data_IF_212474949910
#
_entry.id   IF_212474949910
#
_cell.length_a   1.000
_cell.length_b   1.000
_cell.length_c   1.000
_cell.angle_alpha   90.00
_cell.angle_beta   90.00
_cell.angle_gamma   90.00
#
_symmetry.space_group_name_H-M   'P 1'
#
loop_
_entity.id
_entity.type
_entity.pdbx_description
1 polymer ?
#
# COMPACT_ATOMS: atom_id res chain seq x y z
N UNK A 1 16.68 12.40 -29.66
CA UNK A 1 16.73 12.70 -28.05
C UNK A 1 16.03 11.84 -27.11
N UNK A 2 16.93 11.39 -26.30
CA UNK A 2 16.90 9.81 -25.34
C UNK A 2 15.86 10.25 -24.44
N UNK A 3 14.78 9.12 -24.74
CA UNK A 3 14.15 8.41 -23.74
C UNK A 3 15.06 8.34 -22.51
N UNK A 4 15.23 8.59 -21.42
CA UNK A 4 16.15 8.58 -19.98
C UNK A 4 15.25 8.50 -19.12
N UNK A 5 14.48 7.35 -18.52
CA UNK A 5 14.29 7.06 -16.98
C UNK A 5 13.95 8.33 -15.84
N UNK A 6 13.00 9.03 -15.85
CA UNK A 6 12.38 9.21 -15.03
C UNK A 6 11.51 8.28 -13.76
N UNK A 7 12.16 6.97 -13.81
CA UNK A 7 11.84 6.38 -12.51
C UNK A 7 12.76 5.88 -11.24
N UNK A 8 12.43 7.37 -10.67
CA UNK A 8 13.15 7.78 -9.59
C UNK A 8 12.78 9.16 -8.38
N UNK A 9 11.83 8.57 -7.79
CA UNK A 9 11.21 8.81 -6.88
C UNK A 9 10.30 7.66 -6.32
N UNK A 10 10.48 7.43 -5.56
CA UNK A 10 9.18 6.21 -4.67
C UNK A 10 8.04 6.75 -3.41
N UNK A 11 7.94 8.07 -3.86
CA UNK A 11 6.56 8.99 -3.86
C UNK A 11 6.51 9.69 -5.12
N UNK A 12 5.19 9.37 -5.77
CA UNK A 12 4.96 9.87 -7.26
C UNK A 12 5.29 11.45 -6.89
N UNK A 13 4.79 11.84 -8.30
CA UNK A 13 4.98 13.58 -8.00
C UNK A 13 4.13 14.55 -7.35
N UNK A 14 4.18 15.77 -6.45
CA UNK A 14 3.38 16.22 -6.18
C UNK A 14 2.19 16.70 -6.69
N UNK A 15 2.56 17.19 -8.32
CA UNK A 15 1.33 17.57 -9.01
C UNK A 15 1.35 16.53 -10.59
N UNK A 16 0.46 16.25 -10.65
CA UNK A 16 -0.42 15.82 -11.84
C UNK A 16 0.82 15.83 -13.16
N UNK A 17 1.07 14.36 -13.81
CA UNK A 17 2.02 14.14 -14.99
C UNK A 17 1.10 15.21 -16.16
N UNK A 18 2.62 16.22 -16.66
CA UNK A 18 1.40 16.68 -18.00
C UNK A 18 1.56 15.74 -19.03
N UNK A 19 0.06 15.96 -19.76
CA UNK A 19 0.17 15.03 -21.04
C UNK A 19 0.71 16.12 -22.43
N UNK A 20 1.87 15.55 -22.91
CA UNK A 20 2.45 15.37 -24.36
C UNK A 20 1.37 15.80 -25.43
N UNK A 21 1.89 16.66 -26.21
CA UNK A 21 1.47 16.18 -27.67
C UNK A 21 -0.13 16.46 -27.67
N UNK A 22 -0.85 16.36 -29.07
CA UNK A 22 -2.16 16.76 -29.31
C UNK A 22 -3.27 16.34 -28.58
N UNK A 23 -2.90 15.10 -27.17
CA UNK A 23 -3.54 14.87 -25.90
C UNK A 23 -3.65 16.31 -24.78
N UNK A 24 -2.88 17.46 -25.09
CA UNK A 24 -2.79 18.11 -23.90
C UNK A 24 -4.04 18.23 -23.31
N UNK A 25 -4.40 18.21 -22.00
CA UNK A 25 -5.36 19.16 -21.41
C UNK A 25 -5.24 20.84 -21.52
N UNK A 26 -6.50 20.97 -22.07
CA UNK A 26 -7.12 22.24 -22.27
C UNK A 26 -8.03 22.74 -21.32
N UNK A 27 -9.04 21.51 -21.12
CA UNK A 27 -10.38 22.02 -20.20
C UNK A 27 -9.94 22.17 -19.26
N UNK A 28 -10.03 23.33 -18.40
CA UNK A 28 -10.23 23.66 -17.23
C UNK A 28 -11.82 23.50 -16.01
N UNK A 29 -11.54 23.35 -15.06
CA UNK A 29 -12.91 23.32 -13.95
C UNK A 29 -12.26 24.36 -13.11
N UNK A 30 -13.31 24.92 -12.44
CA UNK A 30 -12.77 26.07 -11.49
C UNK A 30 -13.86 25.61 -10.08
N UNK A 31 -13.24 25.74 -9.15
CA UNK A 31 -13.90 25.10 -8.19
C UNK A 31 -14.18 26.36 -6.82
N UNK A 32 -15.25 26.49 -6.33
CA UNK A 32 -15.41 27.86 -5.46
C UNK A 32 -15.70 27.09 -4.15
N UNK A 33 -14.58 27.76 -3.21
CA UNK A 33 -14.63 27.22 -1.88
C UNK A 33 -14.89 28.28 -0.74
N UNK A 34 -15.54 27.70 0.44
CA UNK A 34 -15.15 28.56 1.79
C UNK A 34 -13.84 28.95 2.38
N UNK A 35 -13.56 29.23 2.85
CA UNK A 35 -12.12 29.47 3.69
C UNK A 35 -11.77 28.35 4.44
N UNK A 36 -13.25 27.43 4.84
CA UNK A 36 -13.29 26.39 6.16
C UNK A 36 -12.61 24.89 4.94
N UNK A 37 -13.40 25.25 4.18
CA UNK A 37 -13.26 24.07 3.05
C UNK A 37 -11.85 24.26 1.99
N UNK A 38 -11.31 25.38 2.36
CA UNK A 38 -10.05 25.48 1.63
C UNK A 38 -8.87 24.74 2.51
N UNK A 39 -9.26 24.94 3.92
CA UNK A 39 -8.76 24.83 4.91
C UNK A 39 -8.21 22.87 4.90
N UNK A 40 -9.42 22.56 5.05
CA UNK A 40 -9.47 20.92 5.07
C UNK A 40 -9.45 20.32 3.82
N UNK A 41 -9.11 20.93 2.62
CA UNK A 41 -8.60 20.76 1.05
C UNK A 41 -7.13 20.39 1.10
N UNK A 42 -6.63 21.79 2.05
CA UNK A 42 -5.17 21.49 1.97
C UNK A 42 -4.40 20.80 3.26
N UNK A 43 -5.18 20.36 3.99
CA UNK A 43 -4.60 19.51 5.41
C UNK A 43 -4.59 18.22 4.60
N UNK A 44 -5.46 18.16 4.59
CA UNK A 44 -6.01 16.32 3.33
C UNK A 44 -4.74 16.55 2.10
N UNK A 45 -4.47 17.39 1.28
CA UNK A 45 -3.80 17.52 0.43
C UNK A 45 -2.11 17.31 0.80
N UNK A 46 -1.48 17.63 2.04
CA UNK A 46 -0.82 18.00 2.71
C UNK A 46 -0.26 16.41 3.28
N UNK A 47 -0.91 15.92 3.91
CA UNK A 47 -1.41 14.37 4.41
C UNK A 47 -0.60 13.21 3.67
N UNK A 48 -1.26 13.75 2.06
CA UNK A 48 -1.10 12.78 1.11
C UNK A 48 0.09 13.22 -0.09
N UNK A 49 0.57 14.28 0.55
CA UNK A 49 1.82 15.22 -0.42
C UNK A 49 1.87 15.41 -1.65
N UNK A 50 0.41 15.78 -2.33
CA UNK A 50 -0.37 15.83 -3.60
C UNK A 50 -1.01 17.43 -2.91
N UNK A 51 -0.73 17.81 -4.22
CA UNK A 51 -1.45 19.04 -4.41
C UNK A 51 -3.02 19.00 -4.49
N UNK A 52 -3.75 20.28 -4.65
CA UNK A 52 -5.19 20.32 -3.90
C UNK A 52 -6.10 19.65 -5.50
N UNK A 53 -5.58 20.59 -6.82
CA UNK A 53 -6.34 20.14 -7.93
C UNK A 53 -6.09 18.73 -8.67
N UNK A 54 -4.85 18.15 -7.96
CA UNK A 54 -4.53 16.61 -7.64
C UNK A 54 -5.19 15.51 -7.29
N UNK A 55 -5.78 16.07 -5.77
CA UNK A 55 -6.16 15.60 -5.14
C UNK A 55 -7.94 15.42 -5.64
N UNK A 56 -8.44 16.63 -5.47
CA UNK A 56 -10.02 16.52 -6.33
C UNK A 56 -10.14 16.01 -7.65
N UNK A 57 -8.89 15.81 -8.41
CA UNK A 57 -9.38 15.22 -9.63
C UNK A 57 -9.26 13.65 -9.32
N UNK A 58 -8.21 13.05 -8.59
CA UNK A 58 -8.09 12.16 -8.42
C UNK A 58 -9.10 11.11 -7.68
N UNK A 59 -9.68 11.91 -6.50
CA UNK A 59 -11.08 11.22 -5.83
C UNK A 59 -12.33 11.28 -6.72
N UNK A 60 -12.53 12.64 -7.63
CA UNK A 60 -13.25 12.48 -8.37
C UNK A 60 -13.66 11.17 -9.33
N UNK A 61 -12.12 10.64 -10.03
CA UNK A 61 -11.90 9.95 -11.00
C UNK A 61 -12.03 8.43 -10.68
N UNK A 62 -11.52 7.91 -9.18
CA UNK A 62 -11.34 7.18 -8.46
C UNK A 62 -12.45 5.99 -8.82
N UNK A 63 -13.25 5.43 -9.38
CA UNK A 63 -14.77 4.93 -9.45
C UNK A 63 -14.46 3.91 -8.36
N UNK A 64 -13.47 2.96 -7.70
CA UNK A 64 -13.29 2.38 -6.41
C UNK A 64 -13.44 3.07 -5.35
N UNK A 65 -14.30 4.07 -4.85
CA UNK A 65 -14.90 4.80 -4.04
C UNK A 65 -15.49 3.73 -2.43
N UNK A 66 -13.95 3.22 -2.26
CA UNK A 66 -14.74 2.17 -1.07
C UNK A 66 -14.89 2.67 0.09
N UNK A 67 -15.72 2.49 0.60
CA UNK A 67 -16.56 3.05 2.01
C UNK A 67 -15.68 2.74 3.17
N UNK A 68 -16.05 3.51 4.46
CA UNK A 68 -14.97 2.74 5.53
C UNK A 68 -15.01 1.90 6.30
N UNK A 69 -16.56 1.15 6.03
CA UNK A 69 -16.32 -0.40 6.12
C UNK A 69 -15.45 -1.69 5.33
N UNK A 70 -15.35 -1.27 4.45
CA UNK A 70 -14.66 -2.12 3.38
C UNK A 70 -13.18 -1.94 3.47
N UNK A 71 -13.16 -0.43 4.28
CA UNK A 71 -11.54 -0.19 4.44
C UNK A 71 -11.15 -0.95 6.02
N UNK A 72 -12.21 -1.16 6.83
CA UNK A 72 -12.16 -1.39 8.36
C UNK A 72 -12.73 -3.22 8.02
N UNK A 73 -12.70 -3.55 6.99
CA UNK A 73 -12.46 -5.00 6.53
C UNK A 73 -11.32 -5.61 6.03
N UNK A 74 -10.85 -4.53 5.34
CA UNK A 74 -9.01 -4.78 5.28
C UNK A 74 -8.10 -4.65 5.98
N UNK A 75 -8.36 -3.88 6.78
CA UNK A 75 -7.43 -3.69 8.35
C UNK A 75 -7.18 -5.06 8.81
N UNK A 76 -8.88 -5.15 8.99
CA UNK A 76 -9.17 -6.66 9.64
C UNK A 76 -8.55 -7.71 9.21
N UNK A 77 -8.26 -8.06 7.95
CA UNK A 77 -8.00 -9.01 7.41
C UNK A 77 -6.15 -8.59 7.51
N UNK A 78 -5.70 -7.74 7.44
CA UNK A 78 -4.23 -7.50 7.10
C UNK A 78 -3.77 -7.80 9.17
N UNK A 79 -4.40 -7.01 9.76
CA UNK A 79 -3.90 -7.37 11.22
C UNK A 79 -4.23 -9.30 11.67
N UNK A 80 -5.13 -9.91 11.04
CA UNK A 80 -4.99 -11.33 10.67
C UNK A 80 -3.79 -11.48 10.23
N UNK A 81 -3.52 -11.36 9.38
CA UNK A 81 -2.44 -11.81 8.33
C UNK A 81 -0.93 -11.80 9.31
N UNK A 82 -0.75 -10.11 10.32
CA UNK A 82 0.41 -10.06 11.05
C UNK A 82 0.64 -10.70 12.12
N UNK A 83 -1.01 -10.94 12.50
CA UNK A 83 -0.64 -11.86 14.06
C UNK A 83 -0.32 -13.46 13.53
N UNK A 84 -0.61 -14.27 12.34
CA UNK A 84 -0.07 -15.17 12.08
C UNK A 84 1.34 -14.99 11.22
N UNK A 85 2.10 -14.11 11.01
CA UNK A 85 3.46 -13.80 10.85
C UNK A 85 4.03 -13.93 11.88
N UNK A 86 3.78 -13.03 13.38
CA UNK A 86 4.26 -12.91 14.17
C UNK A 86 4.48 -14.50 14.97
N UNK A 87 3.50 -15.42 15.03
CA UNK A 87 3.56 -16.75 15.25
C UNK A 87 4.40 -17.79 14.71
N UNK A 88 4.70 -17.33 13.41
CA UNK A 88 5.51 -18.20 12.37
C UNK A 88 7.18 -17.82 12.87
N UNK A 89 7.38 -16.13 13.25
CA UNK A 89 8.46 -15.74 13.37
C UNK A 89 9.13 -16.39 14.80
N UNK A 90 7.77 -16.56 15.79
CA UNK A 90 8.17 -17.07 17.26
C UNK A 90 8.66 -18.43 16.99
N UNK A 91 8.47 -19.10 16.05
CA UNK A 91 8.29 -20.39 16.09
C UNK A 91 9.59 -20.48 15.35
N UNK A 92 10.00 -20.10 14.72
CA UNK A 92 11.72 -19.87 13.58
C UNK A 92 12.25 -19.28 15.11
N UNK A 93 11.91 -18.53 15.81
CA UNK A 93 13.25 -17.97 16.97
C UNK A 93 13.19 -19.10 17.82
N UNK A 94 11.98 -20.12 18.29
CA UNK A 94 11.93 -20.97 18.85
C UNK A 94 13.39 -22.46 18.62
N UNK A 95 13.42 -22.80 16.92
CA UNK A 95 13.87 -23.82 16.40
C UNK A 95 15.15 -23.13 16.51
N UNK A 96 15.75 -21.74 15.90
CA UNK A 96 17.08 -21.17 16.32
C UNK A 96 17.33 -21.57 17.39
N UNK A 97 16.78 -20.86 18.70
CA UNK A 97 17.40 -21.40 20.00
C UNK A 97 17.87 -22.81 20.36
N UNK A 98 17.11 -23.65 20.08
CA UNK A 98 16.86 -25.14 20.14
C UNK A 98 18.44 -25.39 19.29
N UNK A 99 18.50 -25.60 18.10
CA UNK A 99 19.28 -25.83 17.11
C UNK A 99 21.44 -25.03 17.47
N UNK A 100 20.95 -24.71 18.33
CA UNK A 100 22.17 -23.36 19.04
C UNK A 100 22.42 -24.09 19.75
N UNK A 101 21.37 -24.30 20.92
CA UNK A 101 21.72 -24.84 22.85
C UNK A 101 22.07 -26.65 22.28
N UNK A 102 21.70 -27.30 21.15
CA UNK A 102 21.80 -28.73 21.06
C UNK A 102 22.44 -28.59 19.77
N UNK A 103 23.05 -28.35 19.22
CA UNK A 103 23.90 -28.46 17.80
C UNK A 103 23.31 -29.25 16.70
N UNK A 104 21.80 -29.31 16.86
CA UNK A 104 20.94 -30.47 16.09
C UNK A 104 20.19 -29.26 15.66
N UNK A 105 19.19 -29.89 14.52
CA UNK A 105 17.95 -29.11 13.92
C UNK A 105 17.02 -29.79 13.82
N UNK A 106 16.40 -29.73 14.52
CA UNK A 106 15.09 -30.69 14.78
C UNK A 106 13.96 -30.81 13.56
N UNK A 107 13.29 -31.88 13.48
CA UNK A 107 12.96 -32.38 12.49
C UNK A 107 11.02 -31.57 11.76
N UNK A 108 10.69 -30.81 13.30
CA UNK A 108 10.02 -30.39 13.30
C UNK A 108 10.29 -28.98 12.74
N UNK A 109 11.54 -28.51 12.37
CA UNK A 109 11.83 -27.21 11.20
C UNK A 109 11.36 -27.40 9.49
N UNK A 110 10.59 -28.52 9.24
CA UNK A 110 10.37 -29.08 8.00
C UNK A 110 8.53 -27.96 8.14
N UNK A 111 8.54 -28.48 9.15
CA UNK A 111 7.03 -28.26 9.09
C UNK A 111 6.56 -26.64 9.27
N UNK A 112 7.90 -25.81 10.04
CA UNK A 112 7.87 -24.82 10.74
C UNK A 112 8.09 -23.93 8.97
N UNK A 113 8.79 -23.93 8.33
CA UNK A 113 8.88 -23.85 7.33
C UNK A 113 8.20 -23.96 6.34
N UNK A 114 7.03 -24.86 5.94
CA UNK A 114 5.55 -25.22 5.41
C UNK A 114 4.77 -23.99 6.06
N UNK A 115 4.45 -23.73 7.30
CA UNK A 115 3.86 -22.89 7.60
C UNK A 115 3.84 -21.51 7.49
N UNK A 116 5.41 -21.28 7.43
CA UNK A 116 5.59 -19.62 6.59
C UNK A 116 5.40 -19.75 5.48
N UNK A 117 5.71 -20.84 4.54
CA UNK A 117 5.17 -20.62 3.24
C UNK A 117 3.79 -20.18 2.67
N UNK A 118 2.81 -21.04 3.46
CA UNK A 118 1.28 -20.98 4.35
C UNK A 118 1.03 -19.43 4.45
N UNK A 119 1.36 -19.08 5.24
CA UNK A 119 1.00 -17.69 5.82
C UNK A 119 1.82 -16.25 4.73
N UNK A 120 3.11 -16.38 4.21
CA UNK A 120 3.70 -15.63 3.34
C UNK A 120 2.69 -15.52 2.00
N UNK A 121 2.18 -16.64 1.36
CA UNK A 121 0.96 -16.63 -0.08
C UNK A 121 -0.33 -16.17 0.40
N UNK A 122 -0.71 -16.14 1.56
CA UNK A 122 -1.84 -15.91 2.40
C UNK A 122 -2.06 -14.27 2.00
N UNK A 123 -0.74 -13.79 2.99
CA UNK A 123 -0.31 -12.40 2.91
C UNK A 123 -0.32 -12.05 1.29
N UNK A 124 0.68 -12.12 0.31
CA UNK A 124 0.68 -12.08 -0.91
C UNK A 124 -0.59 -11.86 -1.72
N UNK A 125 -2.00 -13.05 -1.02
CA UNK A 125 -3.14 -13.05 -2.19
C UNK A 125 -4.10 -11.97 -1.06
N UNK A 126 -3.44 -11.50 -0.41
CA UNK A 126 -4.67 -10.75 0.57
C UNK A 126 -4.04 -8.90 -0.49
N UNK A 127 -2.90 -8.89 -0.22
CA UNK A 127 -1.96 -7.71 -0.96
C UNK A 127 -2.39 -7.53 -2.31
N UNK A 128 -2.93 -8.46 -3.12
CA UNK A 128 -3.36 -8.52 -4.46
C UNK A 128 -4.61 -8.42 -4.66
N UNK A 129 -5.35 -8.73 -4.26
CA UNK A 129 -7.14 -8.19 -3.46
C UNK A 129 -6.85 -6.80 -3.21
N UNK A 130 -6.16 -6.75 -2.25
CA UNK A 130 -6.03 -4.82 -2.32
C UNK A 130 -5.49 -4.10 -3.59
N UNK A 131 -4.64 -4.23 -4.44
CA UNK A 131 -4.03 -3.47 -5.72
C UNK A 131 -4.94 -3.67 -6.51
N UNK A 132 -6.04 -4.70 -6.48
CA UNK A 132 -6.99 -4.77 -7.38
C UNK A 132 -6.40 -5.33 -8.63
N UNK A 133 -5.11 -6.30 -8.34
CA UNK A 133 -4.75 -7.13 -9.39
C UNK A 133 -5.27 -8.54 -9.65
#
# INVERSE_FOLDING_TARGET
MSESSREGRLFGRRRRANVPGVAARSKRYEVSVTPEEDAHLRARAEVLEVTVPRLLFESAMNAQVRTDTEWRLVGAELMRASKLLQKTSDNMNQLARFANSTGQFPAEAVEAAEEYRRVRRRIEATLDRLAGL
#
